data_IF_785273145938
#
_entry.id   IF_785273145938
#
_cell.length_a   1.000
_cell.length_b   1.000
_cell.length_c   1.000
_cell.angle_alpha   90.00
_cell.angle_beta   90.00
_cell.angle_gamma   90.00
#
_symmetry.space_group_name_H-M   'P 1'
#
loop_
_entity.id
_entity.type
_entity.pdbx_description
1 polymer ?
#
# COMPACT_ATOMS: atom_id res chain seq x y z
N UNK A 1 -51.83 3.53 4.13
CA UNK A 1 -50.87 4.16 5.37
C UNK A 1 -50.28 3.06 5.34
N UNK A 2 -49.89 2.10 4.80
CA UNK A 2 -49.12 0.64 5.26
C UNK A 2 -47.96 0.56 4.42
N UNK A 3 -47.59 0.93 2.52
CA UNK A 3 -46.86 1.25 1.64
C UNK A 3 -45.65 2.13 2.25
N UNK A 4 -45.80 3.09 2.85
CA UNK A 4 -44.38 4.39 3.15
C UNK A 4 -43.95 3.81 4.29
N UNK A 5 -44.63 2.34 5.13
CA UNK A 5 -44.10 2.24 6.21
C UNK A 5 -43.01 0.95 6.11
N UNK A 6 -43.07 0.18 4.88
CA UNK A 6 -42.15 -0.60 4.30
C UNK A 6 -41.12 -0.10 3.86
N UNK A 7 -41.04 0.90 2.97
CA UNK A 7 -40.66 1.99 2.38
C UNK A 7 -39.05 2.26 3.05
N UNK A 8 -39.73 3.01 4.32
CA UNK A 8 -39.03 3.92 5.27
C UNK A 8 -37.76 2.41 6.14
N UNK A 9 -38.36 0.99 6.13
CA UNK A 9 -37.81 -0.21 6.54
C UNK A 9 -36.09 -0.22 5.79
N UNK A 10 -36.64 -0.22 4.46
CA UNK A 10 -35.60 -0.62 3.39
C UNK A 10 -34.57 0.27 3.26
N UNK A 11 -35.16 1.35 3.60
CA UNK A 11 -33.99 2.80 4.05
C UNK A 11 -33.19 2.20 5.21
N UNK A 12 -33.73 2.05 6.39
CA UNK A 12 -33.39 2.45 7.63
C UNK A 12 -32.35 0.79 7.82
N UNK A 13 -32.83 -0.36 6.90
CA UNK A 13 -31.91 -1.60 6.67
C UNK A 13 -30.61 -1.26 5.78
N UNK A 14 -30.68 -0.63 4.44
CA UNK A 14 -30.17 -0.33 4.02
C UNK A 14 -28.64 0.91 4.74
N UNK A 15 -29.07 1.71 5.04
CA UNK A 15 -28.15 2.49 6.24
C UNK A 15 -27.56 1.71 7.48
N UNK A 16 -28.62 0.49 7.84
CA UNK A 16 -27.34 0.37 8.96
C UNK A 16 -26.13 -0.65 8.05
N UNK A 17 -26.52 -1.30 6.99
CA UNK A 17 -25.60 -1.76 6.71
C UNK A 17 -24.51 -1.16 6.05
N UNK A 18 -24.91 -0.14 5.91
CA UNK A 18 -23.74 1.34 4.98
C UNK A 18 -22.90 1.66 6.46
N UNK A 19 -23.72 1.73 7.71
CA UNK A 19 -22.66 2.23 8.80
C UNK A 19 -21.88 1.39 9.42
N UNK A 20 -22.32 -0.56 9.50
CA UNK A 20 -21.62 -1.28 9.63
C UNK A 20 -19.78 -1.64 8.94
N UNK A 21 -19.86 -0.66 7.53
CA UNK A 21 -18.58 -0.58 7.54
C UNK A 21 -17.44 0.10 7.47
N UNK A 22 -17.46 1.07 9.18
CA UNK A 22 -16.77 1.36 9.64
C UNK A 22 -16.25 0.76 10.98
N UNK A 23 -15.83 -0.28 10.81
CA UNK A 23 -14.93 -0.73 12.56
C UNK A 23 -13.74 -2.06 11.83
N UNK A 24 -12.52 -1.30 11.69
CA UNK A 24 -11.63 -2.04 11.94
C UNK A 24 -11.65 -3.65 12.50
N UNK A 25 -12.00 -4.60 11.73
CA UNK A 25 -11.43 -5.70 12.72
C UNK A 25 -10.63 -6.36 12.34
N UNK A 26 -9.42 -5.90 12.86
CA UNK A 26 -8.32 -7.18 12.87
C UNK A 26 -8.41 -7.43 14.28
N UNK A 27 -8.57 -9.56 14.13
CA UNK A 27 -8.70 -10.34 15.63
C UNK A 27 -7.40 -10.61 16.32
N UNK A 28 -6.99 -9.47 17.01
CA UNK A 28 -5.75 -9.63 17.48
C UNK A 28 -5.19 -9.13 18.87
N UNK A 29 -5.93 -7.91 18.90
CA UNK A 29 -5.75 -7.44 20.19
C UNK A 29 -6.79 -7.47 21.15
N UNK A 30 -7.27 -8.12 22.07
CA UNK A 30 -8.09 -8.47 23.04
C UNK A 30 -7.66 -9.53 23.70
N UNK A 31 -6.91 -8.65 24.83
CA UNK A 31 -6.11 -9.23 25.88
C UNK A 31 -4.52 -8.71 26.24
N UNK A 32 -3.99 -7.93 26.77
CA UNK A 32 -2.61 -7.55 27.25
C UNK A 32 -2.55 -5.97 27.03
N UNK A 33 -2.51 -5.01 27.21
CA UNK A 33 -2.33 -3.94 28.00
C UNK A 33 -0.21 -3.50 27.47
N UNK A 34 -0.02 -3.08 26.34
CA UNK A 34 1.40 -2.87 26.38
C UNK A 34 1.52 -1.23 25.18
N UNK A 35 1.31 -0.74 26.66
CA UNK A 35 1.78 0.65 26.27
C UNK A 35 3.07 0.76 25.46
N UNK A 36 3.36 0.81 24.15
CA UNK A 36 4.63 1.19 23.45
C UNK A 36 4.41 2.71 23.30
N UNK A 37 5.63 3.59 23.83
CA UNK A 37 5.09 4.97 24.02
C UNK A 37 5.70 5.57 22.41
N UNK A 38 4.29 6.20 22.34
CA UNK A 38 4.40 6.90 21.25
C UNK A 38 5.54 7.98 21.46
N UNK A 39 7.02 8.03 20.75
CA UNK A 39 8.01 8.81 20.95
C UNK A 39 7.68 9.70 19.41
N UNK A 40 6.38 10.08 19.26
CA UNK A 40 6.33 11.23 18.45
C UNK A 40 7.37 12.61 17.97
N UNK A 41 8.44 11.72 17.44
CA UNK A 41 9.86 12.41 17.29
C UNK A 41 9.30 13.09 16.32
N UNK A 42 9.25 14.54 15.88
CA UNK A 42 9.18 14.92 14.70
C UNK A 42 10.38 15.13 13.78
N UNK A 43 11.40 14.66 13.75
CA UNK A 43 12.71 14.55 12.88
C UNK A 43 12.93 12.80 13.35
N UNK A 44 12.32 11.66 13.14
CA UNK A 44 12.81 10.86 12.71
C UNK A 44 12.04 9.85 11.43
N UNK A 45 13.56 9.49 10.52
CA UNK A 45 12.98 8.93 9.37
C UNK A 45 12.55 7.92 9.60
N UNK A 46 11.08 7.58 9.36
CA UNK A 46 10.59 6.85 8.88
C UNK A 46 11.27 5.82 7.65
N UNK A 47 11.97 4.98 8.37
CA UNK A 47 12.81 4.45 7.10
C UNK A 47 11.85 4.00 5.79
N UNK A 48 12.05 4.20 4.38
CA UNK A 48 11.43 4.02 3.61
C UNK A 48 11.11 2.26 3.42
N UNK A 49 11.78 1.59 3.96
CA UNK A 49 11.45 0.07 4.17
C UNK A 49 10.76 -0.44 5.26
N UNK A 50 10.23 0.24 6.26
CA UNK A 50 8.99 0.29 7.28
C UNK A 50 7.90 0.46 6.77
N UNK A 51 8.01 1.07 5.55
CA UNK A 51 6.23 0.73 4.93
C UNK A 51 6.03 0.26 3.94
N UNK A 52 7.36 -0.56 3.40
CA UNK A 52 7.04 -1.88 2.01
C UNK A 52 6.76 -2.90 3.28
N UNK A 53 7.66 -2.99 4.34
CA UNK A 53 7.43 -3.84 5.80
C UNK A 53 6.43 -3.86 5.77
N UNK A 54 4.94 -2.85 6.35
CA UNK A 54 4.34 -3.06 6.98
C UNK A 54 3.01 -3.18 6.15
N UNK A 55 3.05 -2.84 4.49
CA UNK A 55 2.04 -2.93 3.57
C UNK A 55 1.28 -4.11 3.68
N UNK A 56 -0.17 -3.86 3.15
CA UNK A 56 -0.98 -5.22 3.15
C UNK A 56 -0.30 -6.02 1.92
N UNK A 57 0.29 -4.84 1.01
CA UNK A 57 0.81 -5.20 -0.67
C UNK A 57 2.15 -5.52 -0.72
N UNK A 58 2.48 -5.65 0.37
CA UNK A 58 4.22 -5.76 0.66
C UNK A 58 4.82 -6.68 -0.56
N UNK A 59 4.16 -7.44 -0.78
CA UNK A 59 5.19 -8.70 -2.36
C UNK A 59 5.17 -8.04 -3.12
N UNK A 60 3.82 -7.59 -3.75
CA UNK A 60 3.47 -6.84 -5.13
C UNK A 60 4.36 -5.73 -5.03
N UNK A 61 4.69 -4.66 -4.03
CA UNK A 61 5.34 -3.65 -3.99
C UNK A 61 7.08 -3.85 -4.20
N UNK A 62 7.21 -4.64 -3.59
CA UNK A 62 8.76 -5.53 -3.49
C UNK A 62 8.94 -6.07 -4.81
N UNK A 63 8.18 -6.76 -5.21
CA UNK A 63 8.25 -7.36 -6.70
C UNK A 63 8.44 -6.12 -7.78
N UNK A 64 7.35 -4.91 -7.82
CA UNK A 64 7.29 -3.82 -8.71
C UNK A 64 8.43 -3.23 -8.41
N UNK A 65 8.96 -3.01 -7.26
CA UNK A 65 10.63 -2.48 -6.79
C UNK A 65 11.65 -3.34 -8.23
N UNK A 66 11.63 -4.36 -7.53
CA UNK A 66 12.76 -5.46 -7.91
C UNK A 66 12.33 -5.27 -9.46
N UNK A 67 11.47 -5.50 -10.03
CA UNK A 67 11.15 -5.21 -11.34
C UNK A 67 12.08 -3.60 -11.89
N UNK A 68 11.84 -3.00 -11.18
CA UNK A 68 12.25 -1.39 -11.71
C UNK A 68 13.55 -1.23 -11.64
N UNK A 69 13.95 -2.23 -10.74
CA UNK A 69 15.42 -2.28 -10.73
C UNK A 69 16.18 -2.52 -11.80
N UNK A 70 15.62 -3.46 -12.32
CA UNK A 70 16.47 -4.83 -13.75
C UNK A 70 16.53 -3.46 -14.72
N UNK A 71 15.68 -2.30 -15.01
CA UNK A 71 16.06 -1.68 -16.17
C UNK A 71 16.63 -0.56 -16.00
N UNK A 72 17.46 0.05 -15.98
CA UNK A 72 18.51 1.18 -16.00
C UNK A 72 17.85 2.34 -16.55
N UNK A 73 17.69 2.26 -17.85
CA UNK A 73 16.11 3.26 -18.58
C UNK A 73 15.26 3.24 -18.22
N UNK A 74 14.76 2.89 -17.21
CA UNK A 74 13.24 2.60 -16.77
C UNK A 74 12.97 1.68 -17.28
N UNK A 75 11.38 1.58 -16.59
CA UNK A 75 10.49 0.83 -17.22
C UNK A 75 9.27 1.14 -17.02
N UNK A 76 8.29 1.03 -18.29
CA UNK A 76 6.89 1.69 -18.11
C UNK A 76 5.96 0.45 -17.53
N UNK A 77 5.19 0.93 -17.11
CA UNK A 77 3.34 0.74 -16.38
C UNK A 77 3.34 -0.74 -17.05
N UNK A 78 3.40 -0.93 -18.67
CA UNK A 78 2.98 -1.54 -19.44
C UNK A 78 3.43 -3.28 -19.22
N UNK A 79 4.79 -2.57 -19.19
CA UNK A 79 6.19 -4.12 -18.55
C UNK A 79 5.72 -4.32 -17.71
N UNK A 80 5.91 -3.90 -16.74
CA UNK A 80 5.35 -4.62 -15.38
C UNK A 80 4.16 -4.65 -14.91
N UNK A 81 3.44 -4.59 -15.95
CA UNK A 81 1.80 -4.95 -15.42
C UNK A 81 1.88 -6.63 -16.18
N UNK A 82 2.50 -6.69 -17.28
CA UNK A 82 2.75 -8.02 -18.35
C UNK A 82 3.70 -8.98 -17.46
N UNK A 83 4.88 -8.62 -16.73
CA UNK A 83 5.81 -9.23 -16.12
C UNK A 83 5.26 -9.70 -14.91
N UNK A 84 4.77 -8.95 -14.29
CA UNK A 84 3.89 -9.20 -12.91
C UNK A 84 2.51 -10.12 -12.81
N UNK A 85 1.81 -10.12 -13.90
CA UNK A 85 0.43 -9.81 -14.16
C UNK A 85 -0.30 -9.36 -12.83
N UNK A 86 -0.61 -7.77 -13.25
CA UNK A 86 -1.16 -7.05 -12.56
C UNK A 86 -1.51 -6.39 -13.26
N UNK A 87 -3.07 -5.84 -12.80
CA UNK A 87 -3.45 -4.95 -13.79
C UNK A 87 -2.64 -2.94 -13.87
N UNK A 88 -3.02 -3.22 -14.96
CA UNK A 88 -2.08 -1.64 -15.03
C UNK A 88 -2.54 -0.13 -13.78
N UNK A 89 -3.82 -0.36 -13.83
CA UNK A 89 -4.29 0.56 -12.69
C UNK A 89 -3.81 0.05 -11.12
N UNK A 90 -3.24 -1.60 -10.50
CA UNK A 90 -2.69 -1.99 -9.70
C UNK A 90 -1.30 -1.36 -9.49
N UNK A 91 -0.60 -1.51 -10.67
CA UNK A 91 0.62 -1.72 -10.90
C UNK A 91 0.79 0.14 -10.63
N UNK A 92 0.21 0.87 -11.35
CA UNK A 92 0.60 2.77 -11.24
C UNK A 92 0.09 2.63 -9.20
N UNK A 93 -1.10 2.26 -8.86
CA UNK A 93 -0.97 2.38 -7.37
C UNK A 93 0.21 2.32 -6.54
N UNK A 94 1.40 1.16 -6.97
CA UNK A 94 2.23 0.79 -6.57
C UNK A 94 3.04 1.66 -6.62
N UNK A 95 3.54 1.51 -7.88
CA UNK A 95 4.17 2.98 -8.55
C UNK A 95 4.40 4.25 -8.11
N UNK A 96 2.95 5.13 -8.06
CA UNK A 96 2.44 6.10 -7.51
C UNK A 96 2.98 6.25 -5.33
N UNK A 97 3.12 4.84 -5.07
CA UNK A 97 3.32 4.72 -3.69
C UNK A 97 4.72 4.60 -3.12
N UNK A 98 5.35 4.03 -4.35
CA UNK A 98 6.89 4.08 -4.34
C UNK A 98 7.56 5.80 -4.44
N UNK A 99 7.12 6.18 -5.54
CA UNK A 99 7.26 7.56 -5.59
C UNK A 99 6.75 8.55 -4.62
N UNK A 100 5.98 8.46 -3.65
CA UNK A 100 5.69 9.21 -2.74
C UNK A 100 6.95 9.05 -1.51
N UNK A 101 7.55 7.42 -2.06
CA UNK A 101 8.59 7.53 -1.00
C UNK A 101 10.27 7.83 -1.43
N UNK A 102 10.03 8.41 -2.09
CA UNK A 102 11.01 8.37 -3.21
C UNK A 102 12.08 7.26 -3.50
N UNK A 103 11.54 6.14 -3.49
CA UNK A 103 11.87 4.77 -3.92
C UNK A 103 12.26 4.61 -5.08
N UNK A 104 11.02 5.37 -5.95
CA UNK A 104 11.41 5.36 -7.74
C UNK A 104 11.37 7.04 -8.19
N UNK A 105 11.24 7.12 -9.06
CA UNK A 105 10.90 8.32 -9.93
C UNK A 105 10.34 8.31 -11.15
N UNK A 106 9.68 9.01 -11.25
CA UNK A 106 8.77 9.37 -12.34
C UNK A 106 9.05 10.28 -13.75
N UNK A 107 9.90 9.86 -14.99
CA UNK A 107 10.73 10.40 -15.62
C UNK A 107 9.94 10.26 -17.25
N UNK A 108 9.25 11.32 -17.90
CA UNK A 108 8.48 10.70 -19.74
C UNK A 108 8.09 9.29 -19.48
N UNK A 109 7.42 9.28 -18.75
CA UNK A 109 6.12 8.06 -18.27
C UNK A 109 6.96 6.61 -18.03
N UNK A 110 8.11 7.09 -17.39
CA UNK A 110 9.01 5.98 -17.22
C UNK A 110 9.71 6.22 -15.93
N UNK A 111 9.29 4.59 -14.80
CA UNK A 111 9.80 4.76 -13.68
C UNK A 111 11.45 4.12 -13.33
N UNK A 112 12.10 5.09 -12.40
CA UNK A 112 13.44 4.53 -12.44
C UNK A 112 13.39 4.11 -11.06
N UNK A 113 14.13 3.53 -10.88
CA UNK A 113 14.59 3.29 -9.50
C UNK A 113 15.79 4.38 -8.91
N UNK A 114 15.90 4.82 -7.66
CA UNK A 114 16.85 5.95 -6.90
C UNK A 114 17.39 5.03 -6.12
N UNK A 115 18.26 6.14 -5.90
CA UNK A 115 19.29 5.13 -4.92
C UNK A 115 18.71 4.46 -3.48
N UNK A 116 18.29 5.39 -2.88
CA UNK A 116 17.20 4.87 -1.94
C UNK A 116 16.34 3.87 -1.87
N UNK A 117 15.48 3.82 -3.47
CA UNK A 117 15.27 2.47 -3.51
C UNK A 117 15.95 1.59 -3.84
N UNK A 118 17.20 1.55 -4.13
CA UNK A 118 18.28 0.56 -4.18
C UNK A 118 18.85 0.20 -2.84
N UNK A 119 18.99 0.80 -2.00
CA UNK A 119 19.82 1.15 -0.45
C UNK A 119 18.41 0.32 -0.15
N UNK A 120 16.92 0.28 -0.05
CA UNK A 120 15.91 -0.24 0.87
C UNK A 120 15.85 -1.77 0.28
N UNK A 121 15.55 -1.75 -0.92
CA UNK A 121 15.71 -3.06 -1.99
C UNK A 121 16.77 -4.00 -1.22
N UNK A 122 17.94 -3.67 -0.97
CA UNK A 122 18.96 -4.47 -0.87
C UNK A 122 18.75 -4.59 0.71
N UNK A 123 18.31 -3.58 1.74
CA UNK A 123 17.73 -3.93 3.29
C UNK A 123 16.93 -4.89 3.80
N UNK A 124 15.81 -4.96 2.44
CA UNK A 124 14.62 -5.89 2.39
C UNK A 124 15.25 -7.50 1.70
N UNK A 125 16.36 -7.67 0.84
CA UNK A 125 16.95 -8.77 0.54
C UNK A 125 18.02 -9.42 1.81
N UNK A 126 18.57 -8.36 2.92
CA UNK A 126 19.43 -9.15 3.82
C UNK A 126 18.54 -9.59 5.28
N UNK A 127 17.01 -8.99 4.97
CA UNK A 127 15.92 -9.03 5.91
C UNK A 127 15.65 -10.46 5.73
N UNK A 128 16.10 -11.26 4.47
CA UNK A 128 15.41 -12.21 4.39
C UNK A 128 13.87 -12.62 3.93
N UNK A 129 13.48 -11.61 2.63
CA UNK A 129 12.34 -11.22 2.04
C UNK A 129 12.29 -11.74 0.35
#
# INVERSE_FOLDING_TARGET
MLVISIFLFHIALLMSKHHSYRSFSCPFLRGNIFIIPLSLDPKSSSSSSDIIINSKSRYNLIKVLEFTAKFENGAKVEDISTALNLSRKVVRTHLNKLEKFGLVSCFEDKYKITDEGKRTLNKIRLSGF
#
